data_IF_557052658681
#
_entry.id   IF_557052658681
#
_cell.length_a   1.000
_cell.length_b   1.000
_cell.length_c   1.000
_cell.angle_alpha   90.00
_cell.angle_beta   90.00
_cell.angle_gamma   90.00
#
_symmetry.space_group_name_H-M   'P 1'
#
loop_
_entity.id
_entity.type
_entity.pdbx_description
1 polymer ?
#
# COMPACT_ATOMS: atom_id res chain seq x y z
N UNK A 1 -11.18 3.91 13.99
CA UNK A 1 -12.38 4.23 13.94
C UNK A 1 -13.07 3.80 15.16
N UNK A 2 -14.36 4.02 15.15
CA UNK A 2 -15.29 3.70 16.23
C UNK A 2 -15.98 2.76 16.71
N UNK A 3 -16.15 2.02 17.10
CA UNK A 3 -17.06 0.92 17.76
C UNK A 3 -18.49 0.80 16.95
N UNK A 4 -18.89 0.37 16.43
CA UNK A 4 -20.29 -0.18 16.12
C UNK A 4 -20.68 1.15 14.70
N UNK A 5 -19.37 1.52 14.20
CA UNK A 5 -19.81 2.59 13.09
C UNK A 5 -19.25 1.64 12.06
N UNK A 6 -20.30 2.00 10.71
CA UNK A 6 -20.20 0.98 9.79
C UNK A 6 -20.08 1.91 8.22
N UNK A 7 -19.04 1.30 7.81
CA UNK A 7 -18.76 1.87 6.16
C UNK A 7 -18.43 1.17 4.98
N UNK A 8 -18.55 1.60 3.71
CA UNK A 8 -18.83 0.64 2.45
C UNK A 8 -17.30 0.05 2.29
N UNK A 9 -17.26 -0.96 1.65
CA UNK A 9 -15.53 -1.19 1.42
C UNK A 9 -15.43 -0.30 0.54
N UNK A 10 -15.35 0.47 0.05
CA UNK A 10 -14.40 1.53 -1.00
C UNK A 10 -14.33 2.29 0.44
N UNK A 11 -14.56 2.61 1.27
CA UNK A 11 -14.15 3.90 2.45
C UNK A 11 -12.97 3.08 3.15
N UNK A 12 -13.36 2.05 3.54
CA UNK A 12 -12.21 1.35 4.58
C UNK A 12 -11.43 1.09 3.45
N UNK A 13 -11.19 0.76 2.00
CA UNK A 13 -10.08 0.79 1.58
C UNK A 13 -9.16 1.88 1.02
N UNK A 14 -9.86 2.63 1.30
CA UNK A 14 -9.32 4.51 1.22
C UNK A 14 -8.30 4.79 2.63
N UNK A 15 -9.11 4.25 3.88
CA UNK A 15 -8.59 4.23 4.96
C UNK A 15 -7.48 3.46 5.12
N UNK A 16 -7.62 2.32 4.74
CA UNK A 16 -6.61 1.18 5.13
C UNK A 16 -4.87 1.92 3.97
N UNK A 17 -5.60 2.29 2.96
CA UNK A 17 -4.32 2.58 2.22
C UNK A 17 -3.73 4.03 2.25
N UNK A 18 -4.64 4.75 3.00
CA UNK A 18 -3.48 6.40 2.93
C UNK A 18 -3.62 6.22 4.17
N UNK A 19 -4.22 6.12 5.50
CA UNK A 19 -3.48 6.68 6.75
C UNK A 19 -3.27 4.79 7.28
N UNK A 20 -3.10 3.76 6.37
CA UNK A 20 -2.37 2.67 6.97
C UNK A 20 -2.88 2.10 7.78
N UNK A 21 -4.41 1.94 8.05
CA UNK A 21 -5.66 1.50 9.02
C UNK A 21 -5.43 0.06 9.13
N UNK A 22 -5.33 -0.01 10.48
CA UNK A 22 -5.15 -1.63 10.71
C UNK A 22 -6.18 -2.29 10.84
N UNK A 23 -7.06 -0.95 11.61
CA UNK A 23 -8.83 -1.48 12.03
C UNK A 23 -9.77 -1.78 10.48
N UNK A 24 -9.34 -0.78 9.73
CA UNK A 24 -10.00 -1.15 8.30
C UNK A 24 -9.08 -2.27 7.72
N UNK A 25 -8.24 -2.23 7.72
CA UNK A 25 -7.50 -3.81 7.19
C UNK A 25 -8.31 -4.65 7.44
N UNK A 26 -8.44 -5.30 9.16
CA UNK A 26 -9.02 -6.40 9.93
C UNK A 26 -10.52 -6.26 9.42
N UNK A 27 -11.01 -4.93 9.24
CA UNK A 27 -12.71 -5.13 8.73
C UNK A 27 -13.11 -5.74 7.24
N UNK A 28 -11.67 -5.13 6.14
CA UNK A 28 -12.00 -5.54 4.87
C UNK A 28 -11.82 -6.97 5.17
N UNK A 29 -10.63 -7.63 5.60
CA UNK A 29 -10.35 -9.27 5.64
C UNK A 29 -11.48 -9.63 6.26
N UNK A 30 -12.01 -9.55 7.27
CA UNK A 30 -13.58 -10.05 8.25
C UNK A 30 -14.17 -10.18 6.98
N UNK A 31 -15.09 -9.50 6.26
CA UNK A 31 -15.72 -9.27 5.76
C UNK A 31 -15.43 -10.14 4.07
N UNK A 32 -14.33 -9.90 3.75
CA UNK A 32 -13.86 -10.76 2.98
C UNK A 32 -13.77 -12.57 3.07
N UNK A 33 -13.59 -12.88 4.39
CA UNK A 33 -13.20 -14.43 4.86
C UNK A 33 -14.94 -14.85 4.93
N UNK A 34 -15.98 -13.62 5.24
CA UNK A 34 -16.81 -14.37 5.38
C UNK A 34 -18.15 -14.54 4.46
N UNK A 35 -17.62 -14.70 3.23
CA UNK A 35 -18.39 -14.34 1.96
C UNK A 35 -17.47 -15.69 1.13
N UNK A 36 -16.49 -15.80 1.23
CA UNK A 36 -15.31 -17.13 0.72
C UNK A 36 -15.53 -18.15 1.47
N UNK A 37 -16.29 -18.83 2.31
CA UNK A 37 -16.37 -19.79 2.96
C UNK A 37 -15.82 -20.07 4.71
N UNK A 38 -15.27 -18.48 5.30
CA UNK A 38 -14.84 -18.79 6.34
C UNK A 38 -12.89 -19.26 6.43
N UNK A 39 -12.74 -19.47 5.09
CA UNK A 39 -11.24 -19.01 4.87
C UNK A 39 -10.68 -18.33 5.39
N UNK A 40 -9.06 -17.74 6.05
CA UNK A 40 -8.64 -16.70 6.49
C UNK A 40 -8.35 -16.03 5.66
N UNK A 41 -8.47 -14.35 6.05
CA UNK A 41 -7.65 -13.65 4.83
C UNK A 41 -6.80 -13.85 4.27
N UNK A 42 -5.46 -14.16 5.15
CA UNK A 42 -4.53 -14.51 4.90
C UNK A 42 -4.28 -15.69 3.77
N UNK A 43 -5.40 -16.29 3.63
CA UNK A 43 -5.31 -17.57 2.91
C UNK A 43 -5.45 -17.05 1.35
N UNK A 44 -6.65 -16.53 1.61
CA UNK A 44 -6.91 -15.67 0.66
C UNK A 44 -6.13 -14.40 -0.49
N UNK A 45 -5.50 -13.73 0.84
CA UNK A 45 -4.47 -12.80 -0.26
C UNK A 45 -3.00 -13.68 -0.41
N UNK A 46 -3.22 -14.54 -0.04
CA UNK A 46 -1.90 -16.30 -0.65
C UNK A 46 -2.45 -16.76 -1.66
N UNK A 47 -3.49 -17.20 -1.87
CA UNK A 47 -4.12 -17.47 -3.30
C UNK A 47 -4.05 -16.60 -4.52
N UNK A 48 -4.63 -15.45 -4.24
CA UNK A 48 -3.83 -14.42 -5.27
C UNK A 48 -2.62 -14.05 -4.98
N UNK A 49 -1.80 -13.74 -4.18
CA UNK A 49 -0.74 -13.69 -4.66
C UNK A 49 0.28 -15.06 -5.90
N UNK A 50 -0.30 -16.56 -5.49
CA UNK A 50 0.14 -17.51 -6.01
C UNK A 50 -0.52 -17.26 -7.80
N UNK A 51 -1.74 -16.60 -7.86
CA UNK A 51 -2.38 -16.33 -9.14
C UNK A 51 -1.62 -15.33 -10.01
N UNK A 52 -1.23 -14.51 -9.66
CA UNK A 52 -0.60 -13.38 -9.38
C UNK A 52 1.23 -13.48 -10.32
N UNK A 53 1.86 -14.79 -9.56
CA UNK A 53 3.04 -14.71 -9.50
C UNK A 53 4.08 -14.51 -8.90
N UNK A 54 2.78 -13.75 -7.72
CA UNK A 54 4.64 -13.21 -6.77
C UNK A 54 4.92 -14.29 -5.89
N UNK A 55 6.42 -14.66 -6.20
CA UNK A 55 7.04 -16.12 -5.73
C UNK A 55 7.66 -16.21 -4.64
N UNK A 56 7.90 -14.68 -4.08
CA UNK A 56 8.67 -13.73 -3.04
C UNK A 56 7.61 -13.66 -1.76
N UNK A 57 6.18 -13.96 -2.20
CA UNK A 57 5.28 -13.09 -1.57
C UNK A 57 4.35 -13.89 -0.72
N UNK A 58 4.37 -13.79 0.81
CA UNK A 58 3.51 -14.60 1.72
C UNK A 58 2.92 -13.81 2.86
N UNK A 59 1.78 -13.83 3.29
CA UNK A 59 0.64 -13.24 4.08
C UNK A 59 0.63 -13.77 5.29
N UNK A 60 0.67 -13.60 6.50
CA UNK A 60 0.44 -14.48 7.71
C UNK A 60 -1.04 -13.75 8.01
N UNK A 61 -1.27 -11.97 8.52
CA UNK A 61 -2.40 -11.69 7.99
C UNK A 61 -2.40 -10.29 7.46
N UNK A 62 -4.01 -9.76 7.18
CA UNK A 62 -4.48 -8.68 6.46
C UNK A 62 -3.76 -6.87 7.12
N UNK A 63 -3.06 -7.08 8.28
CA UNK A 63 -2.11 -5.74 8.79
C UNK A 63 -1.07 -5.66 8.25
N UNK A 64 -0.31 -6.60 8.43
CA UNK A 64 1.12 -6.48 7.82
C UNK A 64 1.80 -6.42 9.24
N UNK A 65 1.38 -6.79 10.25
CA UNK A 65 1.58 -6.29 11.93
C UNK A 65 2.48 -7.70 12.20
N UNK A 66 4.03 -7.49 12.75
CA UNK A 66 4.35 -8.57 13.31
C UNK A 66 3.53 -9.14 13.95
N UNK A 67 3.55 -10.64 13.92
CA UNK A 67 2.80 -11.77 14.43
C UNK A 67 3.57 -12.05 16.04
N UNK A 68 4.92 -11.58 15.84
CA UNK A 68 5.74 -11.95 17.22
C UNK A 68 7.30 -11.12 16.98
N UNK A 69 8.16 -10.83 18.02
CA UNK A 69 9.25 -10.77 18.04
C UNK A 69 10.51 -11.01 16.98
N UNK A 70 9.89 -11.73 16.01
CA UNK A 70 10.57 -13.19 15.37
C UNK A 70 9.60 -13.40 14.10
N UNK A 71 8.64 -13.11 13.80
CA UNK A 71 7.24 -13.74 12.99
C UNK A 71 6.76 -12.16 12.19
N UNK A 72 7.38 -11.94 11.53
CA UNK A 72 6.47 -11.01 10.52
C UNK A 72 4.85 -11.04 10.20
N UNK A 73 4.16 -10.00 9.92
CA UNK A 73 2.93 -10.25 8.81
C UNK A 73 2.53 -10.85 8.11
N UNK A 74 4.04 -9.94 7.20
CA UNK A 74 4.07 -10.55 5.51
C UNK A 74 5.53 -10.83 5.16
N UNK A 75 6.22 -11.01 4.13
CA UNK A 75 7.10 -11.50 3.67
C UNK A 75 6.43 -11.33 2.08
N UNK A 76 7.58 -10.78 1.44
CA UNK A 76 7.57 -9.86 0.19
C UNK A 76 9.07 -9.54 -0.37
N UNK A 77 9.25 -9.19 -2.14
CA UNK A 77 10.39 -8.63 -2.30
C UNK A 77 9.63 -7.27 -3.36
N UNK A 78 11.02 -6.22 -3.30
CA UNK A 78 10.23 -5.26 -3.97
C UNK A 78 9.73 -5.55 -5.69
N UNK A 79 10.45 -6.43 -5.76
CA UNK A 79 9.95 -6.65 -7.59
C UNK A 79 8.53 -7.20 -7.49
N UNK A 80 7.88 -8.23 -6.31
CA UNK A 80 6.34 -8.73 -6.14
C UNK A 80 5.78 -7.52 -5.98
N UNK A 81 6.17 -6.39 -5.33
CA UNK A 81 5.07 -5.47 -5.08
C UNK A 81 5.33 -4.25 -5.92
N UNK A 82 6.18 -4.45 -7.11
CA UNK A 82 5.94 -3.74 -8.54
C UNK A 82 5.24 -3.84 -9.18
N UNK A 83 5.08 -5.39 -9.08
CA UNK A 83 4.44 -6.45 -9.94
C UNK A 83 3.08 -6.33 -9.28
N UNK A 84 2.64 -6.47 -8.37
CA UNK A 84 1.46 -6.11 -7.83
C UNK A 84 0.90 -4.80 -7.88
N UNK A 85 1.45 -4.03 -7.84
CA UNK A 85 1.43 -2.74 -8.19
C UNK A 85 0.72 -2.26 -9.87
N UNK A 86 1.98 -2.69 -10.88
CA UNK A 86 1.51 -2.65 -12.03
C UNK A 86 0.14 -3.49 -11.95
N UNK A 87 -0.51 -4.86 -11.80
CA UNK A 87 -1.17 -5.47 -11.68
C UNK A 87 -2.60 -4.87 -11.12
N UNK A 88 -2.61 -3.93 -9.78
CA UNK A 88 -3.69 -3.27 -9.11
C UNK A 88 -3.82 -2.21 -10.42
N UNK A 89 -2.74 -1.33 -11.36
CA UNK A 89 -3.15 -0.29 -11.99
C UNK A 89 -3.74 -0.40 -13.50
N UNK A 90 -3.39 -1.96 -14.13
CA UNK A 90 -4.11 -2.74 -14.83
C UNK A 90 -5.41 -2.95 -14.98
N UNK A 91 -6.17 -3.62 -13.78
CA UNK A 91 -7.23 -4.06 -13.21
C UNK A 91 -8.45 -3.59 -12.76
N UNK A 92 -7.31 -2.44 -11.57
CA UNK A 92 -8.50 -1.95 -11.18
C UNK A 92 -7.72 -0.21 -10.43
N UNK A 93 -7.39 0.80 -11.39
CA UNK A 93 -6.64 1.87 -11.17
C UNK A 93 -6.99 2.49 -10.60
N UNK A 94 -8.11 2.70 -9.96
CA UNK A 94 -9.11 3.69 -9.13
C UNK A 94 -8.60 3.20 -7.99
N UNK A 95 -8.28 2.28 -7.40
CA UNK A 95 -8.35 1.70 -6.16
C UNK A 95 -6.94 2.33 -5.47
N UNK A 96 -6.07 2.55 -6.14
CA UNK A 96 -4.72 3.47 -5.69
C UNK A 96 -4.79 4.74 -5.62
N UNK A 97 -6.24 5.79 -6.40
CA UNK A 97 -6.22 7.06 -6.73
C UNK A 97 -5.89 7.82 -5.23
N UNK A 98 -6.76 7.33 -4.07
CA UNK A 98 -6.91 7.92 -2.98
C UNK A 98 -5.46 8.20 -2.10
N UNK A 99 -4.47 7.46 -2.83
CA UNK A 99 -3.59 7.40 -1.88
C UNK A 99 -2.24 8.32 -2.43
N UNK A 100 -2.53 9.13 -3.47
CA UNK A 100 -1.84 10.27 -4.40
C UNK A 100 -2.19 11.71 -3.25
N UNK A 101 -3.67 11.59 -2.30
CA UNK A 101 -3.89 12.75 -1.56
C UNK A 101 -2.91 12.85 0.17
N UNK A 102 -2.62 14.15 0.33
CA UNK A 102 -1.86 14.24 1.84
C UNK A 102 -3.01 13.96 2.33
N UNK A 103 -4.29 14.20 2.63
CA UNK A 103 -5.57 14.02 3.15
C UNK A 103 -6.48 13.53 2.96
N UNK A 104 -7.21 12.98 3.08
CA UNK A 104 -8.73 12.15 2.82
C UNK A 104 -9.83 12.76 3.84
N UNK A 105 -10.80 12.66 3.21
CA UNK A 105 -12.23 13.02 4.30
C UNK A 105 -13.33 11.71 3.74
N UNK A 106 -13.53 11.11 4.99
CA UNK A 106 -14.52 10.05 4.46
C UNK A 106 -15.53 9.94 5.76
N UNK A 107 -16.64 9.68 5.38
CA UNK A 107 -17.73 9.96 5.93
C UNK A 107 -18.34 8.24 5.97
N UNK A 108 -18.95 7.86 7.57
CA UNK A 108 -19.28 7.29 7.47
C UNK A 108 -21.07 6.98 7.56
N UNK A 109 -21.59 5.72 7.37
CA UNK A 109 -22.95 5.74 7.31
C UNK A 109 -23.62 5.70 8.16
N UNK A 110 -22.96 6.21 9.41
CA UNK A 110 -23.68 7.38 10.30
C UNK A 110 -23.73 8.80 10.25
N UNK A 111 -23.26 9.32 9.20
CA UNK A 111 -22.91 10.36 9.01
C UNK A 111 -21.64 10.99 9.39
N UNK A 112 -20.90 10.62 10.47
CA UNK A 112 -19.75 11.32 11.10
C UNK A 112 -18.89 11.02 9.91
N UNK A 113 -18.09 12.34 9.93
CA UNK A 113 -16.55 12.49 9.09
C UNK A 113 -15.60 12.23 10.11
N UNK A 114 -14.55 11.24 8.83
CA UNK A 114 -13.24 11.36 9.83
C UNK A 114 -12.20 11.50 8.47
N UNK A 115 -11.31 12.78 9.04
CA UNK A 115 -10.29 13.29 8.40
C UNK A 115 -8.90 12.14 8.63
N UNK A 116 -8.08 11.87 7.63
CA UNK A 116 -7.00 10.96 8.02
C UNK A 116 -6.16 11.86 6.85
N UNK A 117 -4.70 12.07 7.60
CA UNK A 117 -3.18 11.98 6.66
C UNK A 117 -2.84 10.93 6.17
N UNK A 118 -2.14 11.08 5.25
CA UNK A 118 -1.53 10.36 4.52
C UNK A 118 -0.67 9.68 5.08
N UNK A 119 0.34 8.24 5.51
CA UNK A 119 1.32 8.45 6.16
C UNK A 119 2.48 8.63 5.37
N UNK A 120 2.59 8.53 3.95
CA UNK A 120 3.74 9.00 3.02
C UNK A 120 3.88 10.71 3.37
N UNK A 121 4.68 11.07 4.19
CA UNK A 121 4.94 12.20 4.49
C UNK A 121 5.30 13.35 3.18
N UNK A 122 5.80 12.60 2.13
CA UNK A 122 6.49 12.79 0.84
C UNK A 122 5.87 12.44 -0.42
N UNK A 123 4.49 12.98 0.30
CA UNK A 123 3.39 12.84 -0.95
C UNK A 123 3.21 13.62 -1.68
N UNK A 124 3.17 15.19 -1.26
CA UNK A 124 2.85 16.64 -1.67
C UNK A 124 4.18 17.08 -2.19
N UNK A 125 5.76 16.49 -2.05
CA UNK A 125 6.89 16.41 -2.83
C UNK A 125 7.37 16.03 -4.08
N UNK A 126 6.85 14.93 -4.31
CA UNK A 126 6.85 13.93 -5.88
C UNK A 126 6.22 14.46 -6.57
N UNK A 127 6.94 15.41 -7.30
CA UNK A 127 6.18 15.70 -8.67
C UNK A 127 5.26 14.31 -9.58
N UNK A 128 4.09 14.76 -9.78
CA UNK A 128 3.93 13.75 -10.82
C UNK A 128 3.15 12.60 -10.34
N UNK A 129 3.09 12.19 -8.82
CA UNK A 129 2.54 11.51 -7.88
C UNK A 129 1.08 10.62 -8.11
N UNK A 130 1.07 9.36 -8.10
CA UNK A 130 0.10 8.45 -8.90
C UNK A 130 -0.43 7.99 -8.26
N UNK A 131 0.29 7.36 -7.17
CA UNK A 131 -0.06 6.53 -6.04
C UNK A 131 1.09 6.08 -5.30
N UNK A 132 0.80 6.12 -3.58
CA UNK A 132 2.16 5.85 -2.55
C UNK A 132 1.36 5.12 -1.52
N UNK A 133 2.33 3.71 -1.06
CA UNK A 133 1.86 2.97 0.04
C UNK A 133 3.18 2.86 0.77
N UNK A 134 3.11 3.05 2.27
CA UNK A 134 3.64 3.13 3.20
C UNK A 134 4.03 1.94 3.89
N UNK A 135 4.87 1.00 4.65
CA UNK A 135 5.08 0.10 5.52
C UNK A 135 6.13 0.71 6.71
N UNK A 136 5.57 0.05 8.03
CA UNK A 136 6.71 0.46 9.33
C UNK A 136 6.14 -0.83 9.99
N UNK A 137 7.02 -1.91 10.42
CA UNK A 137 6.88 -2.57 11.82
C UNK A 137 8.73 -2.76 12.29
N UNK A 138 8.43 -3.34 13.41
CA UNK A 138 10.18 -3.74 13.71
C UNK A 138 10.87 -4.72 13.00
N UNK A 139 10.26 -5.82 12.45
CA UNK A 139 11.25 -6.46 11.86
C UNK A 139 11.40 -5.78 10.71
N UNK A 140 10.12 -5.77 9.90
CA UNK A 140 10.35 -5.22 8.59
C UNK A 140 11.23 -3.66 8.21
N UNK A 141 10.92 -2.98 9.52
CA UNK A 141 11.58 -1.89 8.96
C UNK A 141 11.27 -0.34 8.28
N UNK A 142 11.66 0.33 7.99
CA UNK A 142 10.33 1.49 6.82
C UNK A 142 10.71 0.98 5.28
N UNK A 143 9.01 1.01 4.62
CA UNK A 143 9.02 0.28 3.55
C UNK A 143 7.97 1.70 3.03
N UNK A 144 8.67 1.82 1.45
CA UNK A 144 7.44 2.57 1.09
C UNK A 144 7.64 2.20 -0.72
N UNK A 145 6.27 2.29 -1.50
CA UNK A 145 6.31 1.99 -2.31
C UNK A 145 5.69 3.25 -3.13
N UNK A 146 5.69 3.93 -4.41
CA UNK A 146 5.73 5.13 -5.32
C UNK A 146 5.26 4.47 -6.17
N UNK A 147 4.22 5.15 -7.28
CA UNK A 147 4.00 5.41 -8.73
C UNK A 147 3.95 6.45 -8.72
N UNK A 148 4.42 6.87 -10.04
CA UNK A 148 4.75 8.82 -10.47
C UNK A 148 4.84 8.56 -12.04
N UNK A 149 4.26 9.43 -12.66
CA UNK A 149 4.55 9.68 -14.04
C UNK A 149 5.67 10.37 -14.26
N UNK A 150 6.29 9.63 -14.74
CA UNK A 150 7.93 10.24 -15.01
C UNK A 150 7.86 11.20 -16.48
N UNK A 151 6.52 11.11 -17.21
CA UNK A 151 6.44 12.12 -18.73
C UNK A 151 5.53 11.74 -19.33
N UNK A 152 4.40 11.83 -19.84
CA UNK A 152 3.58 11.24 -20.65
C UNK A 152 3.32 10.53 -21.04
N UNK A 153 2.21 9.19 -20.28
CA UNK A 153 1.99 7.54 -20.25
C UNK A 153 3.30 7.09 -19.79
N UNK A 154 4.38 7.64 -19.08
CA UNK A 154 5.54 7.02 -18.72
C UNK A 154 5.12 6.43 -17.19
N UNK A 155 4.10 6.20 -16.32
CA UNK A 155 4.10 5.97 -15.20
C UNK A 155 5.29 4.96 -14.54
N UNK A 156 5.95 5.15 -13.32
CA UNK A 156 7.33 4.57 -12.97
C UNK A 156 6.96 3.88 -11.79
N UNK A 157 7.32 2.56 -11.08
CA UNK A 157 6.91 2.07 -10.31
C UNK A 157 8.24 2.08 -9.21
N UNK A 158 8.54 2.55 -7.96
CA UNK A 158 9.58 3.25 -7.34
C UNK A 158 9.20 2.50 -6.20
N UNK A 159 10.11 1.26 -5.36
CA UNK A 159 9.91 -0.09 -3.90
C UNK A 159 10.99 0.37 -3.41
N UNK A 160 11.10 0.33 -2.02
CA UNK A 160 12.55 0.74 -1.13
C UNK A 160 11.40 -0.39 -0.12
N UNK A 161 12.51 -1.20 0.53
CA UNK A 161 12.19 -1.90 1.15
C UNK A 161 13.44 -2.24 2.40
N UNK A 162 12.81 -2.44 3.61
CA UNK A 162 13.83 -2.51 4.95
C UNK A 162 14.87 -1.56 5.13
N UNK A 163 14.00 -0.20 4.81
CA UNK A 163 14.94 0.80 4.85
C UNK A 163 14.70 1.22 6.51
N UNK A 164 15.26 2.52 7.21
CA UNK A 164 14.80 3.00 8.55
C UNK A 164 13.28 3.60 7.92
N UNK A 165 12.68 3.83 9.30
CA UNK A 165 11.72 4.75 8.99
C UNK A 165 11.67 6.30 8.25
N UNK A 166 12.62 6.68 8.73
CA UNK A 166 12.83 7.79 7.72
C UNK A 166 13.06 7.77 6.80
N UNK A 167 14.51 6.87 6.58
CA UNK A 167 15.26 6.57 5.17
C UNK A 167 14.58 6.30 4.20
N UNK A 168 12.98 5.58 4.52
CA UNK A 168 12.61 5.33 3.03
C UNK A 168 12.19 6.27 1.92
N UNK A 169 12.04 7.17 2.97
CA UNK A 169 11.44 8.51 2.09
C UNK A 169 12.55 8.99 1.32
N UNK A 170 14.05 9.19 1.20
CA UNK A 170 15.14 9.69 1.17
C UNK A 170 15.84 8.57 0.03
N UNK A 171 15.37 7.30 0.23
CA UNK A 171 15.79 6.26 -0.96
C UNK A 171 14.72 6.16 -1.65
N UNK A 172 13.24 6.22 -1.49
CA UNK A 172 12.36 6.37 -2.64
C UNK A 172 13.26 7.57 -3.60
N UNK A 173 13.64 8.91 -3.17
CA UNK A 173 13.87 10.08 -3.38
C UNK A 173 15.48 9.95 -4.59
N UNK A 174 16.07 9.29 -4.08
CA UNK A 174 17.03 8.71 -4.43
C UNK A 174 17.15 7.46 -5.55
N UNK A 175 16.08 6.86 -6.06
CA UNK A 175 15.96 6.19 -6.69
C UNK A 175 15.31 6.90 -8.30
N UNK A 176 14.82 8.00 -7.41
CA UNK A 176 13.42 8.62 -8.56
C UNK A 176 14.68 9.43 -9.37
N UNK A 177 15.67 10.22 -8.60
CA UNK A 177 16.55 11.20 -8.97
C UNK A 177 17.75 10.12 -9.71
N UNK A 178 18.21 9.05 -9.86
CA UNK A 178 18.95 8.02 -10.61
C UNK A 178 18.14 7.88 -11.43
N UNK A 179 16.74 7.49 -11.59
CA UNK A 179 16.13 6.87 -12.73
C UNK A 179 16.29 8.26 -14.06
N UNK A 180 16.20 9.83 -13.54
CA UNK A 180 16.20 10.70 -14.81
C UNK A 180 17.46 10.81 -14.54
N UNK A 181 18.57 11.16 -13.93
CA UNK A 181 20.06 10.47 -14.47
C UNK A 181 19.98 9.23 -15.98
N UNK A 182 19.82 8.12 -15.58
CA UNK A 182 20.00 7.30 -16.69
C UNK A 182 19.17 8.02 -17.80
N UNK A 183 17.51 8.16 -17.59
CA UNK A 183 16.96 8.56 -19.07
C UNK A 183 17.94 9.95 -19.92
N UNK A 184 18.43 10.43 -19.11
CA UNK A 184 19.53 11.63 -19.75
C UNK A 184 21.15 11.14 -20.26
N UNK A 185 21.44 10.17 -20.02
CA UNK A 185 22.18 9.23 -20.23
C UNK A 185 21.93 8.45 -21.78
N UNK A 186 20.72 8.37 -21.86
CA UNK A 186 20.51 6.99 -22.85
C UNK A 186 19.52 8.34 -23.91
N UNK A 187 19.13 9.43 -23.78
CA UNK A 187 18.74 9.98 -25.21
C UNK A 187 20.11 10.72 -25.83
#
# INVERSE_FOLDING_TARGET
LTIGERFLPPQLTAIALVASSNDAAMALGFSASTKNGKNSFGAIMNKEAESLRLSNTFFINETGLDVSKTTSGSYTSARDIALLIRTILEKAPNLLEQTRNANISVKSNSGTTHNFSNTNKTVSSISGILASKTGLTDLAGGNLAVVYEAGPGRPVIVVALGSTEEGRFSDVKNLIDGYYIYLAQIQ
#
